data_IF_994126813850
#
_entry.id   IF_994126813850
#
_cell.length_a   1.000
_cell.length_b   1.000
_cell.length_c   1.000
_cell.angle_alpha   90.00
_cell.angle_beta   90.00
_cell.angle_gamma   90.00
#
_symmetry.space_group_name_H-M   'P 1'
#
loop_
_entity.id
_entity.type
_entity.pdbx_description
1 polymer ?
#
# COMPACT_ATOMS: atom_id res chain seq x y z
N UNK A 1 13.97 -24.19 56.93
CA UNK A 1 13.17 -23.16 57.65
C UNK A 1 13.35 -21.72 56.84
N UNK A 2 12.28 -21.31 55.98
CA UNK A 2 11.23 -21.73 55.43
C UNK A 2 10.63 -20.42 54.67
N UNK A 3 9.72 -20.65 53.99
CA UNK A 3 9.01 -19.50 53.02
C UNK A 3 8.65 -18.54 52.90
N UNK A 4 8.48 -17.83 51.93
CA UNK A 4 8.58 -16.17 52.02
C UNK A 4 6.78 -16.12 51.95
N UNK A 5 6.61 -14.49 51.75
CA UNK A 5 5.19 -13.85 51.75
C UNK A 5 5.52 -13.02 51.53
N UNK A 6 5.42 -11.59 50.20
CA UNK A 6 4.11 -10.88 49.77
C UNK A 6 3.90 -9.56 50.59
N UNK A 7 4.22 -8.57 49.37
CA UNK A 7 3.09 -7.72 49.81
C UNK A 7 3.83 -6.40 48.94
N UNK A 8 3.60 -6.48 47.46
CA UNK A 8 2.54 -6.08 46.54
C UNK A 8 2.24 -4.52 47.10
N UNK A 9 3.15 -3.84 45.69
CA UNK A 9 2.61 -2.26 45.78
C UNK A 9 0.89 -2.01 44.77
N UNK A 10 0.06 -2.13 45.43
CA UNK A 10 -0.96 -1.38 44.30
C UNK A 10 -1.12 -0.38 43.37
N UNK A 11 -1.23 -1.00 42.30
CA UNK A 11 -1.77 0.01 41.14
C UNK A 11 -2.71 0.87 41.82
N UNK A 12 -2.86 2.15 40.94
CA UNK A 12 -4.08 2.85 41.81
C UNK A 12 -5.47 2.71 41.08
N UNK A 13 -6.45 2.13 41.72
CA UNK A 13 -7.97 2.09 41.37
C UNK A 13 -7.51 3.13 40.67
N UNK A 14 -8.74 3.45 39.17
CA UNK A 14 -9.50 4.64 39.08
C UNK A 14 -9.43 4.89 37.50
N UNK A 15 -9.39 4.40 36.34
CA UNK A 15 -9.11 4.63 35.25
C UNK A 15 -10.17 4.06 34.50
N UNK A 16 -11.63 3.77 35.49
CA UNK A 16 -12.57 2.83 34.53
C UNK A 16 -12.96 3.82 33.16
N UNK A 17 -12.63 3.23 32.33
CA UNK A 17 -13.20 3.85 31.17
C UNK A 17 -14.84 3.66 30.78
N UNK A 18 -15.85 4.30 30.64
CA UNK A 18 -17.14 4.22 30.50
C UNK A 18 -17.05 2.81 29.69
N UNK A 19 -18.17 2.04 29.68
CA UNK A 19 -18.21 0.72 29.42
C UNK A 19 -18.25 0.51 27.61
N UNK A 20 -19.72 1.92 27.54
CA UNK A 20 -19.90 2.50 25.90
C UNK A 20 -18.23 2.83 25.58
N UNK A 21 -16.99 3.32 26.02
CA UNK A 21 -16.38 3.54 25.39
C UNK A 21 -15.07 2.64 25.28
N UNK A 22 -15.16 1.55 26.42
CA UNK A 22 -14.36 0.48 25.53
C UNK A 22 -14.12 -0.59 24.79
N UNK A 23 -15.43 -0.92 23.81
CA UNK A 23 -15.57 -1.04 22.60
C UNK A 23 -14.89 -0.35 21.82
N UNK A 24 -15.62 1.42 21.61
CA UNK A 24 -14.73 2.09 20.69
C UNK A 24 -13.71 2.66 20.91
N UNK A 25 -12.51 2.17 22.02
CA UNK A 25 -11.67 2.48 22.40
C UNK A 25 -10.84 1.18 21.44
N UNK A 26 -11.27 -0.29 21.64
CA UNK A 26 -10.78 -1.19 21.14
C UNK A 26 -10.70 -1.33 19.65
N UNK A 27 -11.74 -0.76 19.15
CA UNK A 27 -11.96 -0.29 17.25
C UNK A 27 -11.06 0.41 16.82
N UNK A 28 -10.91 1.49 17.57
CA UNK A 28 -9.76 2.66 17.58
C UNK A 28 -8.76 2.12 17.25
N UNK A 29 -8.03 1.27 18.48
CA UNK A 29 -6.69 1.24 18.73
C UNK A 29 -6.23 -0.49 17.55
N UNK A 30 -7.62 -1.09 17.31
CA UNK A 30 -7.28 -2.16 16.36
C UNK A 30 -6.93 -1.36 15.34
N UNK A 31 -8.00 -0.41 14.45
CA UNK A 31 -7.90 0.62 13.42
C UNK A 31 -6.43 1.08 13.28
N UNK A 32 -6.21 1.74 14.47
CA UNK A 32 -4.95 2.16 13.97
C UNK A 32 -3.91 1.56 14.16
N UNK A 33 -4.03 0.31 14.46
CA UNK A 33 -3.09 -0.84 14.55
C UNK A 33 -2.78 -1.23 13.29
N UNK A 34 -3.47 -2.24 12.65
CA UNK A 34 -3.90 -2.38 11.31
C UNK A 34 -3.22 -1.89 10.23
N UNK A 35 -3.04 -0.02 9.93
CA UNK A 35 -2.77 0.69 9.20
C UNK A 35 -2.98 -0.24 7.48
N UNK A 36 -2.34 0.90 6.81
CA UNK A 36 -3.12 0.77 5.26
C UNK A 36 -2.81 -0.84 4.59
N UNK A 37 -3.90 -1.48 3.81
CA UNK A 37 -4.79 -2.30 3.36
C UNK A 37 -3.17 -3.10 3.04
N UNK A 38 -2.41 -2.62 2.20
CA UNK A 38 -1.12 -2.99 1.47
C UNK A 38 -0.15 -3.57 2.18
N UNK A 39 -0.19 -2.86 3.80
CA UNK A 39 0.71 -2.86 4.41
C UNK A 39 0.40 -3.86 5.53
N UNK A 40 -0.69 -4.56 5.46
CA UNK A 40 -1.18 -5.51 6.30
C UNK A 40 -1.10 -6.90 5.29
N UNK A 41 -1.49 -6.78 4.22
CA UNK A 41 -1.01 -7.59 3.41
C UNK A 41 0.70 -8.29 3.18
N UNK A 42 1.40 -7.09 2.64
CA UNK A 42 2.90 -7.11 3.05
C UNK A 42 3.49 -7.85 4.39
N UNK A 43 2.72 -7.14 5.12
CA UNK A 43 3.14 -7.74 6.48
C UNK A 43 2.41 -9.13 7.07
N UNK A 44 1.45 -9.22 6.87
CA UNK A 44 0.97 -11.10 6.52
C UNK A 44 2.06 -12.16 5.82
N UNK A 45 2.80 -11.48 4.87
CA UNK A 45 3.12 -12.95 4.02
C UNK A 45 4.69 -12.76 4.57
N UNK A 46 4.82 -11.74 5.00
CA UNK A 46 6.57 -11.23 5.88
C UNK A 46 6.45 -11.86 7.03
N UNK A 47 5.29 -12.11 8.01
CA UNK A 47 5.22 -12.48 9.21
C UNK A 47 4.68 -14.98 9.04
N UNK A 48 4.27 -15.45 7.61
CA UNK A 48 4.06 -16.00 7.89
C UNK A 48 5.22 -16.42 7.44
N UNK A 49 6.37 -15.87 6.41
CA UNK A 49 7.79 -16.51 6.40
C UNK A 49 8.65 -16.48 7.84
N UNK A 50 8.31 -15.50 8.46
CA UNK A 50 9.22 -15.75 9.57
C UNK A 50 8.85 -17.16 10.63
N UNK A 51 7.38 -17.07 10.87
CA UNK A 51 6.55 -18.08 11.76
C UNK A 51 7.02 -19.27 10.94
N UNK A 52 7.21 -19.55 9.80
CA UNK A 52 7.19 -21.01 9.09
C UNK A 52 8.70 -21.39 9.12
N UNK A 53 9.89 -20.53 9.09
CA UNK A 53 11.54 -20.33 9.69
C UNK A 53 11.29 -20.65 10.69
N UNK A 54 10.33 -19.95 11.74
CA UNK A 54 10.81 -20.96 13.17
C UNK A 54 10.71 -22.00 13.41
N UNK A 55 8.93 -22.19 12.57
CA UNK A 55 8.80 -23.69 13.17
C UNK A 55 9.96 -25.04 12.66
N UNK A 56 11.13 -24.49 11.39
CA UNK A 56 11.84 -25.16 10.86
C UNK A 56 13.25 -25.57 11.76
N UNK A 57 13.47 -24.49 12.77
CA UNK A 57 13.90 -24.48 13.43
C UNK A 57 13.74 -24.75 14.67
N UNK A 58 12.67 -24.67 14.95
CA UNK A 58 12.23 -25.05 16.20
C UNK A 58 12.39 -23.91 17.57
N UNK A 59 12.07 -22.85 17.29
CA UNK A 59 12.05 -21.51 17.72
C UNK A 59 10.93 -21.25 17.80
N UNK A 60 10.33 -20.48 18.70
CA UNK A 60 9.15 -19.63 19.21
C UNK A 60 9.11 -18.14 18.06
N UNK A 61 8.26 -18.10 17.81
CA UNK A 61 8.00 -16.89 16.82
C UNK A 61 6.70 -16.24 17.49
N UNK A 62 6.47 -15.86 18.60
CA UNK A 62 5.92 -15.24 19.18
C UNK A 62 5.89 -15.77 21.40
N UNK A 63 6.25 -15.35 22.03
CA UNK A 63 7.04 -14.30 21.52
C UNK A 63 8.91 -14.75 21.05
N UNK A 64 9.45 -14.23 19.96
CA UNK A 64 10.46 -14.65 20.16
C UNK A 64 11.46 -14.22 20.42
N UNK A 65 12.65 -14.89 20.31
CA UNK A 65 13.63 -14.29 21.22
C UNK A 65 14.33 -13.72 20.29
N UNK A 66 15.48 -13.06 20.64
CA UNK A 66 16.70 -11.81 20.12
C UNK A 66 16.88 -12.62 18.84
N UNK A 67 17.56 -14.28 19.26
CA UNK A 67 18.47 -14.74 18.44
C UNK A 67 18.12 -15.60 17.37
N UNK A 68 16.14 -15.83 17.29
CA UNK A 68 15.42 -15.98 16.13
C UNK A 68 15.13 -14.79 15.37
N UNK A 69 15.08 -14.21 16.04
CA UNK A 69 15.13 -12.72 15.06
C UNK A 69 17.02 -12.31 13.90
N UNK A 70 17.72 -12.19 14.83
CA UNK A 70 18.74 -12.23 14.74
C UNK A 70 19.46 -12.95 13.14
N UNK A 71 18.95 -14.86 13.60
CA UNK A 71 19.37 -15.93 12.45
C UNK A 71 18.40 -15.76 11.24
N UNK A 72 17.17 -15.58 11.85
CA UNK A 72 16.22 -15.12 10.20
C UNK A 72 17.06 -13.80 9.46
N UNK A 73 16.91 -12.73 10.06
CA UNK A 73 17.31 -11.70 9.33
C UNK A 73 18.95 -12.05 8.59
N UNK A 74 19.18 -12.85 9.04
CA UNK A 74 20.79 -13.00 8.73
C UNK A 74 20.54 -14.11 7.43
N UNK A 75 19.89 -14.70 7.76
CA UNK A 75 19.50 -15.63 6.40
C UNK A 75 19.12 -14.98 5.36
N UNK A 76 18.22 -14.04 5.38
CA UNK A 76 17.75 -13.41 4.77
C UNK A 76 18.91 -12.20 3.87
N UNK A 77 19.38 -11.96 4.59
CA UNK A 77 21.21 -11.72 4.19
C UNK A 77 21.61 -12.64 3.33
N UNK A 78 22.20 -13.27 3.78
CA UNK A 78 23.00 -13.71 3.01
C UNK A 78 22.20 -14.47 1.92
N UNK A 79 20.86 -15.00 1.57
CA UNK A 79 20.12 -15.35 0.43
C UNK A 79 19.87 -13.93 -0.28
N UNK A 80 20.94 -12.67 -0.01
CA UNK A 80 20.94 -11.65 -1.03
C UNK A 80 19.68 -11.31 -1.27
N UNK A 81 18.86 -10.80 0.23
CA UNK A 81 17.79 -10.09 0.13
C UNK A 81 17.91 -8.16 0.33
N UNK A 82 16.93 -7.38 -0.32
CA UNK A 82 17.86 -6.08 -0.25
C UNK A 82 17.18 -5.40 1.02
N UNK A 83 18.52 -4.87 1.69
CA UNK A 83 17.79 -4.09 3.01
C UNK A 83 16.61 -3.49 3.26
N UNK A 84 16.06 -2.84 2.42
CA UNK A 84 14.76 -2.52 2.36
C UNK A 84 13.75 -3.60 2.38
N UNK A 85 13.84 -4.60 1.92
CA UNK A 85 13.01 -6.36 2.46
C UNK A 85 13.42 -6.86 3.84
N UNK A 86 14.18 -6.36 4.09
CA UNK A 86 15.21 -7.32 5.67
C UNK A 86 14.30 -6.40 6.98
N UNK A 87 14.46 -4.96 6.59
CA UNK A 87 13.46 -3.76 7.37
C UNK A 87 12.17 -3.97 7.71
N UNK A 88 11.73 -4.42 6.17
CA UNK A 88 9.97 -4.28 6.00
C UNK A 88 9.77 -6.30 6.63
N UNK A 89 10.65 -6.94 6.90
CA UNK A 89 10.06 -8.68 7.61
C UNK A 89 10.17 -7.38 9.19
N UNK A 90 11.49 -7.23 9.28
CA UNK A 90 11.99 -6.62 11.18
C UNK A 90 10.18 -6.22 11.33
N UNK A 91 10.30 -5.01 10.34
CA UNK A 91 9.22 -4.34 11.15
C UNK A 91 7.31 -4.75 11.33
N UNK A 92 7.30 -5.94 10.20
CA UNK A 92 5.89 -6.76 10.50
C UNK A 92 6.54 -7.65 12.02
N UNK A 93 7.56 -8.30 11.67
CA UNK A 93 7.55 -9.09 13.34
C UNK A 93 7.20 -8.12 14.36
N UNK A 94 8.09 -7.18 14.49
CA UNK A 94 7.29 -6.23 15.46
C UNK A 94 6.23 -5.72 15.84
N UNK A 95 5.82 -5.82 14.60
CA UNK A 95 3.93 -4.82 14.15
C UNK A 95 3.17 -6.30 15.15
N UNK A 96 3.63 -7.64 14.76
CA UNK A 96 3.35 -9.02 15.26
C UNK A 96 2.99 -8.86 16.63
N UNK A 97 4.21 -8.60 17.45
CA UNK A 97 4.44 -8.25 18.92
C UNK A 97 3.90 -7.67 19.41
N UNK A 98 4.06 -6.34 18.77
CA UNK A 98 2.84 -4.95 18.97
C UNK A 98 1.51 -5.42 19.63
N UNK A 99 0.57 -5.84 18.23
CA UNK A 99 -0.84 -6.83 18.33
C UNK A 99 -1.02 -7.96 19.26
N UNK A 100 0.04 -8.50 19.82
CA UNK A 100 0.08 -9.46 21.08
C UNK A 100 -0.30 -8.99 21.86
N UNK A 101 0.70 -7.51 22.38
CA UNK A 101 0.95 -6.87 23.29
C UNK A 101 2.11 -7.80 24.20
N UNK A 102 3.02 -7.58 23.53
CA UNK A 102 4.17 -8.29 23.86
C UNK A 102 5.65 -7.68 23.29
N UNK A 103 6.73 -7.29 24.36
CA UNK A 103 7.70 -6.59 23.99
C UNK A 103 8.29 -7.01 22.64
N UNK A 104 8.81 -6.49 21.24
CA UNK A 104 9.71 -6.55 20.15
C UNK A 104 10.48 -6.95 20.25
N UNK A 105 11.59 -8.01 20.28
CA UNK A 105 13.01 -8.28 20.08
C UNK A 105 13.55 -7.34 18.92
N UNK A 106 12.66 -6.45 17.98
CA UNK A 106 13.25 -5.73 17.40
C UNK A 106 14.01 -4.37 18.38
N UNK A 107 13.83 -4.20 19.42
CA UNK A 107 13.95 -3.16 20.16
C UNK A 107 15.49 -3.09 20.68
N UNK A 108 15.58 -4.50 20.71
CA UNK A 108 17.13 -4.74 21.13
C UNK A 108 18.35 -4.64 20.55
N UNK A 109 19.57 -3.89 21.13
CA UNK A 109 20.69 -3.58 20.67
C UNK A 109 21.56 -4.18 19.78
N UNK A 110 21.31 -6.00 19.83
CA UNK A 110 22.08 -6.90 18.91
C UNK A 110 21.43 -6.98 17.67
N UNK A 111 20.02 -6.79 17.52
CA UNK A 111 19.34 -6.38 16.50
C UNK A 111 19.80 -4.98 15.94
N UNK A 112 19.61 -3.73 16.27
CA UNK A 112 20.09 -2.75 15.77
C UNK A 112 21.63 -2.81 15.47
N UNK A 113 22.35 -3.40 15.90
CA UNK A 113 23.93 -3.50 15.21
C UNK A 113 24.06 -4.51 13.72
N UNK A 114 22.87 -5.47 14.29
CA UNK A 114 22.74 -6.41 12.93
C UNK A 114 22.55 -5.40 11.90
N UNK A 115 21.39 -4.68 11.71
CA UNK A 115 20.96 -4.76 10.62
C UNK A 115 21.48 -3.34 9.73
N UNK A 116 22.64 -2.73 10.83
CA UNK A 116 23.80 -1.71 10.57
C UNK A 116 24.57 -2.78 9.92
N UNK A 117 25.12 -3.53 10.30
CA UNK A 117 26.24 -4.18 9.40
C UNK A 117 25.41 -4.96 8.22
N UNK A 118 24.66 -5.78 8.04
CA UNK A 118 23.72 -5.80 7.25
C UNK A 118 23.65 -4.97 5.95
N UNK A 119 23.45 -3.12 6.52
CA UNK A 119 23.03 -2.26 5.20
C UNK A 119 24.56 -1.64 5.13
N UNK A 120 25.73 -1.83 5.52
CA UNK A 120 27.25 -1.55 5.19
C UNK A 120 27.46 -2.66 4.36
N UNK A 121 27.73 -3.71 4.49
CA UNK A 121 28.10 -4.73 3.50
C UNK A 121 27.32 -4.68 2.59
N UNK A 122 26.01 -4.64 2.11
CA UNK A 122 25.04 -4.74 1.42
C UNK A 122 24.94 -3.56 0.45
N UNK A 123 26.11 -2.48 0.18
CA UNK A 123 26.30 -1.30 -0.45
C UNK A 123 24.79 -1.39 -1.42
N UNK A 124 24.03 -1.03 -1.63
CA UNK A 124 23.02 -1.72 -2.36
C UNK A 124 22.60 -0.02 -3.39
N UNK A 125 23.52 -0.38 -4.04
CA UNK A 125 22.85 0.85 -5.32
C UNK A 125 21.31 0.82 -5.64
N UNK A 126 20.63 1.49 -4.68
CA UNK A 126 18.81 1.72 -5.52
C UNK A 126 19.08 1.66 -7.63
N UNK A 127 18.58 0.87 -8.22
CA UNK A 127 18.40 1.38 -9.22
C UNK A 127 17.43 1.69 -9.37
N UNK A 128 17.41 3.11 -9.55
CA UNK A 128 16.83 3.95 -10.35
C UNK A 128 15.94 3.46 -11.43
N UNK A 129 14.96 3.46 -11.75
CA UNK A 129 14.57 3.00 -13.61
C UNK A 129 14.55 4.70 -13.81
N UNK A 130 14.94 4.09 -15.52
CA UNK A 130 15.61 5.34 -16.08
C UNK A 130 14.06 6.19 -16.17
N UNK A 131 14.66 7.72 -15.99
CA UNK A 131 13.43 8.61 -16.12
C UNK A 131 12.64 8.30 -16.85
N UNK A 132 11.20 8.47 -16.80
CA UNK A 132 10.30 8.46 -17.54
C UNK A 132 10.24 9.78 -18.17
N UNK A 133 10.46 10.18 -18.96
CA UNK A 133 10.83 11.75 -18.91
C UNK A 133 9.33 12.57 -19.81
N UNK A 134 8.91 13.63 -19.85
CA UNK A 134 7.98 14.01 -20.68
C UNK A 134 8.22 13.86 -21.98
N UNK A 135 8.97 13.81 -22.64
CA UNK A 135 9.55 13.35 -23.82
C UNK A 135 9.28 12.41 -24.33
N UNK A 136 9.37 11.31 -23.44
CA UNK A 136 9.48 9.62 -23.92
C UNK A 136 7.67 9.27 -23.62
N UNK A 137 7.12 10.00 -22.52
CA UNK A 137 5.35 10.42 -22.38
C UNK A 137 5.03 10.62 -23.14
N UNK A 138 5.32 12.01 -23.63
CA UNK A 138 4.38 12.46 -25.27
C UNK A 138 4.69 11.55 -26.54
N UNK A 139 5.91 11.27 -26.71
CA UNK A 139 5.95 10.00 -27.74
C UNK A 139 4.82 8.89 -27.36
N UNK A 140 5.10 8.15 -26.19
CA UNK A 140 4.23 7.26 -26.15
C UNK A 140 2.71 7.35 -26.27
N UNK A 141 2.08 8.52 -25.68
CA UNK A 141 0.91 9.03 -25.96
C UNK A 141 0.70 9.00 -27.85
N UNK A 142 1.50 10.00 -28.34
CA UNK A 142 1.09 9.95 -29.74
C UNK A 142 1.10 8.51 -30.08
N UNK A 143 2.07 7.48 -29.90
CA UNK A 143 2.07 6.15 -30.58
C UNK A 143 0.81 5.15 -29.75
N UNK A 144 -0.09 5.80 -29.35
CA UNK A 144 -1.41 4.96 -28.90
C UNK A 144 -2.04 4.64 -30.25
N UNK A 145 -2.70 3.50 -30.34
CA UNK A 145 -3.95 3.42 -31.38
C UNK A 145 -5.13 3.16 -30.68
N UNK A 146 -5.12 4.80 -31.05
CA UNK A 146 -7.06 4.80 -30.24
C UNK A 146 -7.71 4.64 -31.36
N UNK A 147 -7.68 3.68 -32.24
CA UNK A 147 -8.82 3.30 -33.06
C UNK A 147 -9.70 1.93 -31.93
N UNK A 148 -8.70 1.80 -31.25
CA UNK A 148 -9.18 0.48 -30.28
C UNK A 148 -9.32 0.46 -29.42
N UNK A 149 -10.61 -0.30 -28.25
CA UNK A 149 -11.26 0.36 -27.39
C UNK A 149 -9.88 0.08 -25.89
N UNK A 150 -8.91 -0.90 -26.41
CA UNK A 150 -7.57 -1.18 -25.49
C UNK A 150 -6.90 0.37 -25.52
N UNK A 151 -7.29 0.71 -26.82
CA UNK A 151 -5.89 1.95 -27.06
C UNK A 151 -6.62 3.20 -26.36
N UNK A 152 -7.50 3.81 -26.30
CA UNK A 152 -8.72 4.16 -25.50
C UNK A 152 -8.29 4.39 -24.63
N UNK A 153 -8.87 3.29 -23.87
CA UNK A 153 -8.80 3.21 -22.72
C UNK A 153 -7.02 3.52 -21.86
N UNK A 154 -6.02 2.73 -23.05
CA UNK A 154 -4.80 3.16 -21.99
C UNK A 154 -4.54 4.78 -22.39
N UNK A 155 -4.96 5.06 -23.55
CA UNK A 155 -4.56 6.64 -23.55
C UNK A 155 -5.29 7.41 -22.54
N UNK A 156 -6.51 7.04 -22.30
CA UNK A 156 -6.91 8.03 -20.96
C UNK A 156 -6.67 7.91 -19.77
N UNK A 157 -6.11 6.61 -19.57
CA UNK A 157 -5.41 5.83 -18.50
C UNK A 157 -4.15 6.19 -17.92
N UNK A 158 -3.41 6.56 -19.34
CA UNK A 158 -1.76 7.74 -18.77
C UNK A 158 -2.30 9.01 -18.48
N UNK A 159 -2.92 9.55 -19.89
CA UNK A 159 -2.62 11.12 -19.41
C UNK A 159 -3.58 11.40 -17.98
N UNK A 160 -4.72 11.08 -17.60
CA UNK A 160 -5.45 11.12 -16.69
C UNK A 160 -4.67 10.69 -15.40
N UNK A 161 -4.25 9.75 -15.27
CA UNK A 161 -2.85 9.57 -14.37
C UNK A 161 -1.61 10.11 -14.43
N UNK A 162 -1.15 11.04 -14.93
CA UNK A 162 -0.21 11.72 -15.44
C UNK A 162 -0.32 13.12 -15.20
N UNK A 163 -1.77 13.85 -15.45
CA UNK A 163 -2.05 15.14 -15.41
C UNK A 163 -2.50 15.58 -14.22
N UNK A 164 -2.98 14.12 -13.58
CA UNK A 164 -3.86 14.53 -11.99
C UNK A 164 -2.87 14.00 -11.12
N UNK A 165 -1.79 13.14 -11.61
CA UNK A 165 -1.01 12.82 -10.49
C UNK A 165 -1.72 12.02 -9.65
N UNK A 166 -2.20 11.00 -10.38
CA UNK A 166 -2.94 9.67 -9.68
C UNK A 166 -2.50 8.67 -9.25
N UNK A 167 -1.90 8.01 -7.93
CA UNK A 167 -1.48 6.95 -7.80
C UNK A 167 -2.49 5.64 -8.42
N UNK A 168 -1.57 4.85 -8.99
CA UNK A 168 -2.24 3.40 -9.87
C UNK A 168 -3.79 2.84 -8.93
N UNK A 169 -3.84 2.60 -7.73
CA UNK A 169 -4.43 2.13 -6.65
C UNK A 169 -5.69 3.47 -6.96
N UNK A 170 -5.93 4.68 -7.39
CA UNK A 170 -6.61 5.79 -7.20
C UNK A 170 -7.15 5.36 -8.77
N UNK A 171 -6.80 5.35 -9.79
CA UNK A 171 -7.41 4.93 -10.98
C UNK A 171 -8.06 3.67 -10.76
N UNK A 172 -7.61 2.43 -10.42
CA UNK A 172 -8.15 1.26 -10.28
C UNK A 172 -9.37 1.75 -9.62
N UNK A 173 -9.51 2.18 -8.39
CA UNK A 173 -10.55 2.32 -7.63
C UNK A 173 -11.77 3.20 -8.52
N UNK A 174 -11.18 4.22 -9.00
CA UNK A 174 -12.03 5.31 -9.80
C UNK A 174 -13.39 4.89 -10.49
N UNK A 175 -14.98 5.54 -10.44
CA UNK A 175 -16.09 5.13 -11.00
C UNK A 175 -16.20 6.41 -11.82
N UNK A 176 -17.76 6.64 -12.46
CA UNK A 176 -17.91 7.24 -13.38
C UNK A 176 -18.66 8.62 -12.04
N UNK A 177 -19.38 7.90 -11.18
CA UNK A 177 -19.42 8.95 -10.52
C UNK A 177 -18.35 9.75 -9.63
N UNK A 178 -17.35 9.59 -9.72
CA UNK A 178 -16.59 10.78 -9.04
C UNK A 178 -15.56 11.72 -9.97
N UNK A 179 -16.74 11.60 -11.17
CA UNK A 179 -15.77 12.45 -12.09
C UNK A 179 -16.90 13.51 -12.55
N UNK A 180 -17.07 14.44 -12.10
CA UNK A 180 -17.92 15.83 -12.02
C UNK A 180 -17.57 17.02 -13.42
N UNK A 181 -17.57 16.79 -14.92
CA UNK A 181 -17.16 17.82 -16.18
C UNK A 181 -18.07 19.11 -15.65
N UNK A 182 -17.45 19.95 -16.07
CA UNK A 182 -17.78 21.60 -15.95
C UNK A 182 -17.15 22.40 -17.10
N UNK A 183 -17.21 23.55 -17.61
CA UNK A 183 -16.62 24.68 -18.51
C UNK A 183 -15.56 24.12 -18.69
N UNK A 184 -14.48 24.83 -17.66
CA UNK A 184 -13.67 24.85 -17.34
C UNK A 184 -12.74 23.67 -17.38
N UNK A 185 -13.10 22.57 -17.08
CA UNK A 185 -12.31 20.95 -17.09
C UNK A 185 -13.24 20.02 -16.36
N UNK A 186 -12.70 19.05 -15.71
CA UNK A 186 -13.08 17.88 -14.48
C UNK A 186 -12.48 18.11 -13.59
N UNK A 187 -13.28 17.90 -12.41
CA UNK A 187 -12.89 17.70 -11.10
C UNK A 187 -13.34 16.10 -10.74
N UNK A 188 -11.81 15.55 -10.15
CA UNK A 188 -12.14 14.05 -9.77
C UNK A 188 -12.55 13.74 -8.36
N UNK A 189 -12.96 13.41 -7.34
CA UNK A 189 -13.79 13.19 -6.43
C UNK A 189 -12.89 11.82 -5.87
N UNK A 190 -12.38 11.51 -4.45
CA UNK A 190 -11.88 10.29 -4.29
C UNK A 190 -12.07 10.13 -2.96
N UNK A 191 -12.56 8.68 -2.73
CA UNK A 191 -13.37 8.58 -1.24
C UNK A 191 -11.49 8.23 -0.34
N UNK A 192 -11.02 7.85 -1.08
CA UNK A 192 -9.32 7.10 -0.62
C UNK A 192 -8.40 7.87 -0.99
N UNK A 193 -7.51 8.09 -0.35
CA UNK A 193 -6.22 8.61 -0.72
C UNK A 193 -4.92 7.86 0.02
N UNK A 194 -3.95 7.42 -0.62
CA UNK A 194 -3.06 7.13 0.01
C UNK A 194 -2.63 7.83 1.56
N UNK A 195 -2.82 9.61 0.89
CA UNK A 195 -2.27 10.81 2.15
C UNK A 195 -3.50 10.84 2.96
N UNK A 196 -4.28 10.33 2.80
CA UNK A 196 -5.82 10.40 3.24
C UNK A 196 -6.20 9.29 3.93
N UNK A 197 -5.40 8.90 5.09
CA UNK A 197 -6.11 7.39 5.68
C UNK A 197 -7.07 8.34 6.57
N UNK A 198 -7.18 9.21 7.02
CA UNK A 198 -8.64 9.61 7.78
C UNK A 198 -9.95 10.14 6.87
N UNK A 199 -9.95 9.89 5.36
CA UNK A 199 -11.13 9.61 4.61
C UNK A 199 -11.81 11.32 4.43
N UNK A 200 -11.01 12.23 4.40
CA UNK A 200 -11.42 13.48 3.61
C UNK A 200 -11.84 13.21 2.11
N UNK A 201 -12.42 13.85 1.55
CA UNK A 201 -12.79 13.62 0.12
C UNK A 201 -11.05 14.27 -0.14
N UNK A 202 -10.74 14.01 -1.53
CA UNK A 202 -9.50 14.22 -2.05
C UNK A 202 -10.13 14.78 -3.49
N UNK A 203 -10.26 16.40 -3.69
CA UNK A 203 -10.28 16.87 -4.91
C UNK A 203 -9.22 16.85 -5.85
N UNK A 204 -9.47 16.33 -7.35
CA UNK A 204 -8.33 16.71 -7.97
C UNK A 204 -9.21 17.23 -9.42
N UNK A 205 -8.68 18.63 -9.50
CA UNK A 205 -8.73 19.39 -10.86
C UNK A 205 -7.82 19.51 -11.70
N UNK A 206 -8.56 18.71 -13.15
CA UNK A 206 -8.19 18.48 -14.22
C UNK A 206 -8.43 19.40 -15.09
N UNK A 207 -7.70 19.43 -16.05
CA UNK A 207 -7.70 20.76 -17.07
C UNK A 207 -7.92 20.07 -18.31
N UNK A 208 -8.26 21.25 -19.91
CA UNK A 208 -7.96 21.07 -21.34
C UNK A 208 -6.67 21.31 -21.45
N UNK A 209 -5.97 20.35 -22.26
CA UNK A 209 -5.11 20.56 -22.94
C UNK A 209 -4.87 21.10 -23.81
N UNK A 210 -4.14 22.41 -24.69
CA UNK A 210 -4.42 22.54 -25.74
C UNK A 210 -3.91 21.90 -27.08
N UNK A 211 -3.19 20.94 -26.78
CA UNK A 211 -2.83 19.84 -27.56
C UNK A 211 -4.16 18.84 -27.31
N UNK A 212 -4.88 18.40 -28.50
CA UNK A 212 -5.65 17.11 -28.07
C UNK A 212 -5.34 16.20 -28.02
N UNK A 213 -4.24 15.85 -28.67
CA UNK A 213 -3.59 14.39 -28.61
C UNK A 213 -2.87 13.89 -27.14
N UNK A 214 -2.74 15.50 -26.28
CA UNK A 214 -1.84 14.95 -24.84
C UNK A 214 -3.43 15.76 -23.94
N UNK A 215 -4.80 15.50 -24.15
CA UNK A 215 -6.28 16.08 -23.77
C UNK A 215 -6.36 14.89 -22.49
N UNK A 216 -6.22 15.00 -21.74
CA UNK A 216 -6.76 13.91 -20.25
C UNK A 216 -8.40 14.13 -20.51
N UNK A 217 -8.78 15.01 -20.52
CA UNK A 217 -10.67 15.22 -20.80
C UNK A 217 -10.88 14.76 -21.25
N UNK A 218 -10.20 14.84 -22.80
CA UNK A 218 -10.86 14.33 -24.01
C UNK A 218 -10.83 12.90 -24.27
N UNK A 219 -9.44 12.45 -24.00
CA UNK A 219 -9.17 11.35 -23.67
C UNK A 219 -10.21 9.90 -22.83
N UNK A 220 -10.47 10.66 -21.65
CA UNK A 220 -11.47 10.40 -20.46
C UNK A 220 -12.75 10.58 -21.47
N UNK A 221 -13.33 11.07 -21.92
CA UNK A 221 -14.70 11.53 -22.85
C UNK A 221 -14.82 10.58 -23.82
N UNK A 222 -13.59 10.22 -24.59
CA UNK A 222 -13.68 9.04 -25.75
C UNK A 222 -13.67 7.83 -25.25
N UNK A 223 -13.12 7.69 -24.27
CA UNK A 223 -13.68 6.38 -23.67
C UNK A 223 -14.77 6.32 -22.65
N UNK A 224 -15.19 7.03 -22.15
CA UNK A 224 -16.60 6.88 -21.47
C UNK A 224 -17.53 6.31 -22.93
N UNK A 225 -17.55 7.41 -23.74
CA UNK A 225 -18.34 7.23 -24.88
C UNK A 225 -18.09 5.50 -25.50
N UNK A 226 -17.40 4.59 -25.07
CA UNK A 226 -16.74 3.73 -25.31
C UNK A 226 -17.67 2.47 -24.59
N UNK A 227 -17.45 2.74 -22.92
CA UNK A 227 -18.32 2.10 -22.63
C UNK A 227 -19.77 2.28 -22.01
N UNK A 228 -20.33 3.79 -22.60
CA UNK A 228 -21.77 3.38 -22.84
C UNK A 228 -22.74 3.56 -21.33
N UNK A 229 -22.04 3.96 -20.55
CA UNK A 229 -22.84 3.90 -18.98
C UNK A 229 -22.38 5.22 -18.34
N UNK A 230 -23.69 5.21 -17.38
CA UNK A 230 -23.36 6.75 -16.64
C UNK A 230 -23.00 6.03 -15.18
N UNK A 231 -22.58 5.17 -14.69
CA UNK A 231 -22.15 4.40 -13.54
C UNK A 231 -21.32 3.58 -13.42
N UNK A 232 -20.62 2.82 -12.44
CA UNK A 232 -19.35 1.65 -12.62
C UNK A 232 -18.42 2.74 -12.95
N UNK A 233 -17.40 1.07 -12.09
CA UNK A 233 -15.73 1.44 -12.92
C UNK A 233 -15.20 1.99 -14.22
N UNK A 234 -14.43 3.35 -14.28
CA UNK A 234 -14.09 4.26 -15.51
C UNK A 234 -13.04 3.07 -16.31
N UNK A 235 -12.08 2.31 -15.46
CA UNK A 235 -10.89 1.60 -15.85
C UNK A 235 -11.34 -0.15 -16.18
N UNK A 236 -11.81 -0.83 -16.91
CA UNK A 236 -12.32 -2.03 -16.99
C UNK A 236 -11.26 -2.96 -17.70
N UNK A 237 -11.03 -4.06 -17.59
CA UNK A 237 -10.66 -5.54 -18.46
C UNK A 237 -11.25 -5.40 -19.83
N UNK A 238 -10.41 -5.50 -20.74
CA UNK A 238 -10.68 -5.78 -21.88
C UNK A 238 -10.32 -7.52 -22.33
N UNK A 239 -11.99 -8.15 -22.90
CA UNK A 239 -11.72 -9.16 -23.65
C UNK A 239 -10.75 -9.26 -24.73
N UNK A 240 -9.60 -9.93 -25.24
CA UNK A 240 -8.84 -10.76 -26.67
C UNK A 240 -9.19 -9.85 -27.88
N UNK A 241 -10.74 -10.16 -28.09
CA UNK A 241 -11.32 -9.85 -28.87
C UNK A 241 -11.73 -7.96 -28.79
N UNK A 242 -11.30 -7.52 -27.65
CA UNK A 242 -11.46 -5.76 -27.68
C UNK A 242 -12.91 -5.76 -27.00
N UNK A 243 -13.52 -6.56 -26.25
CA UNK A 243 -14.93 -6.54 -25.95
C UNK A 243 -14.71 -5.76 -24.33
N UNK A 244 -15.38 -4.76 -24.57
CA UNK A 244 -15.28 -4.09 -23.31
C UNK A 244 -16.26 -4.93 -22.00
N UNK A 245 -15.59 -5.24 -20.78
CA UNK A 245 -16.24 -5.95 -19.90
C UNK A 245 -16.83 -4.98 -18.40
N UNK A 246 -17.62 -5.47 -17.58
CA UNK A 246 -18.44 -5.19 -16.39
C UNK A 246 -17.06 -5.30 -15.06
N UNK A 247 -15.93 -5.76 -15.16
CA UNK A 247 -15.26 -6.13 -14.14
C UNK A 247 -13.64 -4.79 -14.32
N UNK A 248 -13.62 -4.27 -13.26
CA UNK A 248 -12.84 -3.55 -12.83
C UNK A 248 -11.51 -3.84 -13.07
N UNK A 249 -10.53 -3.10 -13.83
CA UNK A 249 -9.33 -3.74 -14.16
C UNK A 249 -8.10 -3.47 -12.56
N UNK A 250 -7.91 -4.80 -12.80
CA UNK A 250 -7.34 -5.11 -11.38
C UNK A 250 -5.58 -4.84 -11.68
N UNK A 251 -4.89 -4.63 -10.69
CA UNK A 251 -3.34 -4.50 -10.59
C UNK A 251 -2.98 -6.08 -9.71
N UNK A 252 -3.40 -6.68 -9.75
CA UNK A 252 -3.08 -7.80 -8.55
C UNK A 252 -3.60 -9.09 -10.27
N UNK A 253 -2.06 -10.23 -10.18
CA UNK A 253 -2.10 -10.44 -10.90
C UNK A 253 -1.89 -11.95 -9.90
#
# INVERSE_FOLDING_TARGET
>A
MENPSALAHPLPAGAQVPAHLVDSTSRYVESGLRGAANTIRAYAGDWQRFTTWCQLHQLDSLPAPVEALAGFLTELADAGKKVTTIQRHTAAIAKAHELAGLDSPTTDKKIKVLLKGIAREKKTRIKQAAAFTLAIFKRTIKGIDVSTPTGLRNWALLLLGFTGAFRRSELEALNIEHLAFDEEGLVVSLDQSKTNQLGQAEEKAIFYSPDPALCPIRSLQAWLRVLDRTEGCVFVSLRKNQQVTTRRMTTKY
#
